data_IF_190500383804
#
_entry.id   IF_190500383804
#
_cell.length_a   1.000
_cell.length_b   1.000
_cell.length_c   1.000
_cell.angle_alpha   90.00
_cell.angle_beta   90.00
_cell.angle_gamma   90.00
#
_symmetry.space_group_name_H-M   'P 1'
#
loop_
_entity.id
_entity.type
_entity.pdbx_description
1 polymer ?
#
# COMPACT_ATOMS: atom_id res chain seq x y z
N UNK A 1 22.70 26.62 -0.19
CA UNK A 1 21.55 25.47 -0.80
C UNK A 1 21.89 24.00 -1.07
N UNK A 2 23.18 23.78 -2.11
CA UNK A 2 23.83 22.98 -1.75
C UNK A 2 24.01 21.76 -0.76
N UNK A 3 23.92 22.22 0.42
CA UNK A 3 24.55 21.49 1.45
C UNK A 3 22.85 20.77 2.34
N UNK A 4 21.85 22.04 1.88
CA UNK A 4 20.81 21.79 2.00
C UNK A 4 20.06 20.37 1.17
N UNK A 5 20.43 20.38 -0.07
CA UNK A 5 20.19 19.75 -0.83
C UNK A 5 20.82 18.10 -0.04
N UNK A 6 21.96 18.16 -0.75
CA UNK A 6 22.87 16.93 0.10
C UNK A 6 22.32 16.37 1.18
N UNK A 7 21.97 16.89 2.62
CA UNK A 7 21.35 16.78 3.98
C UNK A 7 19.77 16.06 3.35
N UNK A 8 19.07 16.23 2.91
CA UNK A 8 17.92 15.98 2.17
C UNK A 8 17.99 14.40 1.70
N UNK A 9 19.06 14.46 0.63
CA UNK A 9 19.11 13.17 0.63
C UNK A 9 19.56 11.85 1.37
N UNK A 10 20.62 12.56 2.37
CA UNK A 10 21.11 11.80 3.36
C UNK A 10 20.08 11.29 4.33
N UNK A 11 19.42 12.39 4.62
CA UNK A 11 17.79 11.78 5.61
C UNK A 11 17.20 11.00 4.89
N UNK A 12 16.83 11.11 3.53
CA UNK A 12 16.17 9.79 2.80
C UNK A 12 16.70 8.48 2.65
N UNK A 13 17.90 8.50 2.79
CA UNK A 13 19.16 6.98 2.25
C UNK A 13 18.43 6.40 3.48
N UNK A 14 19.13 7.17 4.66
CA UNK A 14 19.29 6.88 6.01
C UNK A 14 18.23 6.74 7.13
N UNK A 15 16.62 7.12 6.34
CA UNK A 15 15.27 6.45 6.77
C UNK A 15 14.81 5.26 6.13
N UNK A 16 15.57 5.28 5.13
CA UNK A 16 15.07 3.84 4.37
C UNK A 16 15.78 2.91 4.71
N UNK A 17 17.51 3.21 5.03
CA UNK A 17 17.94 2.01 5.68
C UNK A 17 17.47 1.48 7.33
N UNK A 18 16.80 2.37 8.01
CA UNK A 18 16.57 1.68 9.45
C UNK A 18 15.00 1.44 9.28
N UNK A 19 14.20 2.01 8.61
CA UNK A 19 12.80 0.85 8.06
C UNK A 19 12.87 -0.47 7.38
N UNK A 20 14.21 -0.77 6.83
CA UNK A 20 14.24 -1.81 6.41
C UNK A 20 14.79 -2.73 7.48
N UNK A 21 15.82 -2.35 8.36
CA UNK A 21 16.25 -3.18 9.33
C UNK A 21 15.49 -3.52 10.19
N UNK A 22 14.49 -2.90 10.54
CA UNK A 22 13.34 -2.30 11.71
C UNK A 22 12.01 -3.35 10.84
N UNK A 23 11.78 -3.44 10.03
CA UNK A 23 10.48 -4.19 9.30
C UNK A 23 10.88 -5.30 8.20
N UNK A 24 12.18 -6.17 8.49
CA UNK A 24 12.94 -7.06 7.25
C UNK A 24 11.61 -8.00 7.40
N UNK A 25 11.65 -8.75 8.75
CA UNK A 25 10.62 -10.13 8.99
C UNK A 25 9.15 -9.53 8.63
N UNK A 26 8.70 -8.94 8.80
CA UNK A 26 7.33 -8.43 8.29
C UNK A 26 6.87 -7.60 6.88
N UNK A 27 7.94 -7.23 6.25
CA UNK A 27 7.99 -7.24 4.59
C UNK A 27 7.74 -8.60 3.70
N UNK A 28 8.68 -9.52 4.55
CA UNK A 28 9.20 -10.53 3.86
C UNK A 28 7.23 -11.62 4.09
N UNK A 29 6.76 -11.63 5.27
CA UNK A 29 5.40 -12.33 5.46
C UNK A 29 4.57 -11.59 4.67
N UNK A 30 4.67 -9.92 4.43
CA UNK A 30 3.66 -9.70 3.40
C UNK A 30 3.74 -9.97 2.37
N UNK A 31 4.89 -9.81 1.94
CA UNK A 31 5.35 -10.80 0.41
C UNK A 31 4.53 -11.90 0.60
N UNK A 32 5.10 -12.85 1.42
CA UNK A 32 4.27 -14.75 1.24
C UNK A 32 2.72 -14.22 0.96
N UNK A 33 2.38 -13.57 1.83
CA UNK A 33 0.71 -13.05 2.04
C UNK A 33 -0.29 -12.89 0.79
N UNK A 34 0.81 -12.01 0.26
CA UNK A 34 0.59 -11.07 -1.03
C UNK A 34 0.36 -12.17 -2.47
N UNK A 35 1.45 -12.90 -2.06
CA UNK A 35 1.86 -13.87 -3.40
C UNK A 35 0.58 -15.21 -3.11
N UNK A 36 0.71 -15.52 -1.76
CA UNK A 36 -0.23 -16.22 -1.76
C UNK A 36 -2.07 -16.29 -2.44
N UNK A 37 -2.54 -14.79 -1.87
CA UNK A 37 -3.32 -14.35 -2.43
C UNK A 37 -3.63 -13.93 -3.71
N UNK A 38 -2.35 -13.57 -4.76
CA UNK A 38 -2.30 -13.39 -6.03
C UNK A 38 -2.87 -14.52 -6.56
N UNK A 39 -2.22 -15.71 -6.11
CA UNK A 39 -2.04 -17.09 -6.76
C UNK A 39 -3.59 -18.08 -6.67
N UNK A 40 -4.17 -17.40 -5.41
CA UNK A 40 -5.46 -17.74 -5.87
C UNK A 40 -6.13 -17.63 -6.50
N UNK A 41 -5.87 -16.50 -7.30
CA UNK A 41 -7.00 -15.59 -7.76
C UNK A 41 -7.38 -14.34 -7.41
N UNK A 42 -7.48 -14.00 -6.37
CA UNK A 42 -7.77 -13.17 -5.61
C UNK A 42 -6.86 -11.44 -6.23
N UNK A 43 -7.28 -10.38 -5.74
CA UNK A 43 -6.41 -9.00 -6.09
C UNK A 43 -6.60 -8.45 -4.81
N UNK A 44 -5.70 -7.69 -5.52
CA UNK A 44 -5.13 -6.23 -4.43
C UNK A 44 -5.67 -4.69 -4.77
N UNK A 45 -6.34 -4.36 -4.01
CA UNK A 45 -7.43 -2.83 -3.63
C UNK A 45 -6.26 -1.98 -3.17
N UNK A 46 -6.15 -1.00 -3.59
CA UNK A 46 -4.65 -0.06 -3.16
C UNK A 46 -5.86 1.30 -2.69
N UNK A 47 -4.97 1.83 -2.03
CA UNK A 47 -6.05 3.57 -1.63
C UNK A 47 -5.62 4.32 -0.51
N UNK A 48 -5.55 5.68 -0.60
CA UNK A 48 -5.05 6.75 -0.23
C UNK A 48 -5.24 7.91 -0.23
N UNK A 49 -4.82 8.90 -0.04
CA UNK A 49 -5.26 10.30 -0.36
C UNK A 49 -3.88 11.40 -0.98
N UNK A 50 -4.08 12.10 -1.46
CA UNK A 50 -2.92 13.02 -2.12
C UNK A 50 -1.36 12.23 -3.28
N UNK A 51 -0.34 12.63 -2.20
CA UNK A 51 0.91 11.51 -2.58
C UNK A 51 0.46 9.98 -2.52
N UNK A 52 -0.41 9.88 -1.61
CA UNK A 52 -0.77 8.25 -1.67
C UNK A 52 -1.35 7.48 -2.03
N UNK A 53 -2.88 8.26 -2.71
CA UNK A 53 -3.24 8.01 -3.82
C UNK A 53 -2.67 7.90 -5.20
N UNK A 54 -1.41 8.83 -5.36
CA UNK A 54 -0.45 8.84 -6.76
C UNK A 54 -0.08 7.17 -6.54
N UNK A 55 0.60 6.81 -5.08
CA UNK A 55 1.38 5.66 -5.21
C UNK A 55 0.39 4.83 -5.32
N UNK A 56 -0.90 4.54 -5.14
CA UNK A 56 -1.65 3.74 -5.17
C UNK A 56 -2.01 3.07 -6.40
N UNK A 57 -2.38 4.55 -7.18
CA UNK A 57 -2.26 3.98 -8.60
C UNK A 57 -1.31 3.60 -9.68
N UNK A 58 -0.16 4.12 -8.76
CA UNK A 58 1.06 3.63 -9.51
C UNK A 58 1.82 2.58 -9.47
N UNK A 59 1.71 1.60 -8.00
CA UNK A 59 1.26 0.10 -8.02
C UNK A 59 0.19 -0.89 -8.09
N UNK A 60 -0.72 0.11 -8.62
CA UNK A 60 -2.08 -0.79 -9.22
C UNK A 60 -1.31 -0.84 -10.33
N UNK A 61 -0.78 0.01 -11.45
CA UNK A 61 -0.49 -0.67 -12.32
C UNK A 61 0.96 -1.39 -13.07
N UNK A 62 1.90 -1.20 -11.60
CA UNK A 62 3.07 -2.09 -12.03
C UNK A 62 2.61 -3.52 -11.69
N UNK A 63 1.31 -3.74 -10.88
CA UNK A 63 1.00 -5.34 -11.10
C UNK A 63 0.18 -5.75 -12.36
N UNK A 64 -0.77 -4.59 -12.55
CA UNK A 64 -1.77 -4.61 -13.93
C UNK A 64 -0.88 -4.99 -15.00
N UNK A 65 0.31 -4.14 -15.60
CA UNK A 65 0.66 -4.29 -16.82
C UNK A 65 1.94 -4.94 -16.30
N UNK A 66 3.02 -5.11 -15.18
CA UNK A 66 4.60 -5.34 -15.60
C UNK A 66 5.16 -4.44 -14.19
N UNK A 67 6.21 -5.07 -13.73
CA UNK A 67 7.06 -4.38 -12.53
C UNK A 67 8.91 -4.53 -13.99
N UNK A 68 9.41 -5.54 -13.59
CA UNK A 68 10.38 -5.78 -14.03
C UNK A 68 10.98 -7.22 -15.02
N UNK A 69 9.45 -7.94 -15.18
CA UNK A 69 10.00 -8.74 -15.61
C UNK A 69 8.50 -8.91 -16.24
N UNK A 70 8.65 -9.71 -17.92
CA UNK A 70 7.74 -10.17 -18.32
C UNK A 70 6.36 -11.00 -17.75
N UNK A 71 5.47 -11.00 -17.97
CA UNK A 71 4.75 -11.70 -17.14
C UNK A 71 3.09 -11.83 -17.09
N UNK A 72 2.26 -12.42 -17.01
CA UNK A 72 1.30 -12.29 -17.20
C UNK A 72 0.35 -11.04 -15.93
N UNK A 73 -0.41 -10.27 -16.14
CA UNK A 73 -1.40 -9.22 -15.64
C UNK A 73 -1.39 -9.80 -13.86
N UNK A 74 -1.40 -9.02 -13.13
CA UNK A 74 -1.73 -9.47 -11.75
C UNK A 74 -2.95 -8.56 -11.47
N UNK A 75 -4.12 -9.48 -10.64
CA UNK A 75 -5.39 -8.14 -10.34
C UNK A 75 -5.22 -7.25 -9.36
N UNK A 76 -5.08 -6.24 -9.77
CA UNK A 76 -4.86 -5.05 -8.76
C UNK A 76 -5.85 -3.85 -9.40
N UNK A 77 -6.57 -2.98 -8.33
CA UNK A 77 -7.08 -1.82 -8.48
C UNK A 77 -6.67 -0.71 -7.50
N UNK A 78 -6.72 0.66 -7.76
CA UNK A 78 -6.74 1.94 -6.78
C UNK A 78 -8.15 2.23 -7.29
N UNK A 79 -8.56 2.66 -5.79
CA UNK A 79 -9.85 3.06 -5.22
C UNK A 79 -9.74 4.86 -5.44
N UNK A 80 -8.76 5.31 -5.85
CA UNK A 80 -8.65 6.53 -5.80
C UNK A 80 -8.59 7.05 -7.37
N UNK A 81 -9.31 6.84 -8.33
CA UNK A 81 -9.14 6.84 -9.66
C UNK A 81 -10.26 7.35 -10.21
N UNK A 82 -11.61 6.23 -9.97
CA UNK A 82 -12.72 7.13 -10.23
C UNK A 82 -13.87 8.49 -9.43
N UNK A 83 -13.06 9.32 -10.48
CA UNK A 83 -13.66 10.73 -10.05
C UNK A 83 -15.11 10.93 -9.81
N UNK A 84 -15.69 10.09 -10.60
CA UNK A 84 -17.22 9.99 -10.40
C UNK A 84 -18.10 9.59 -8.99
N UNK A 85 -16.99 8.32 -8.91
CA UNK A 85 -17.21 7.47 -7.34
C UNK A 85 -16.94 8.65 -6.30
N UNK A 86 -15.81 8.58 -6.06
CA UNK A 86 -15.38 9.65 -5.05
C UNK A 86 -16.00 10.82 -5.05
N UNK A 87 -16.43 12.12 -6.04
CA UNK A 87 -17.11 12.74 -5.39
C UNK A 87 -18.84 12.45 -5.28
N UNK A 88 -19.58 11.49 -5.71
CA UNK A 88 -20.71 10.98 -5.71
C UNK A 88 -20.90 11.01 -4.09
N UNK A 89 -20.01 10.25 -3.54
CA UNK A 89 -19.83 9.53 -2.70
C UNK A 89 -19.75 10.54 -1.85
N UNK A 90 -18.72 11.73 -1.74
CA UNK A 90 -17.97 12.61 -0.82
C UNK A 90 -19.57 14.20 -0.66
N UNK A 91 -20.23 13.90 -1.92
CA UNK A 91 -21.28 14.85 -1.95
C UNK A 91 -22.48 13.96 -1.29
N UNK A 92 -23.06 13.08 -1.53
CA UNK A 92 -23.92 12.27 -0.55
C UNK A 92 -24.23 11.68 0.04
N UNK A 93 -22.94 11.14 0.97
CA UNK A 93 -22.90 10.88 2.26
C UNK A 93 -21.44 11.54 3.14
N UNK A 94 -20.38 11.35 3.28
CA UNK A 94 -19.19 11.99 3.39
C UNK A 94 -17.87 11.27 2.54
N UNK A 95 -16.65 12.82 2.74
CA UNK A 95 -15.56 12.08 2.55
C UNK A 95 -14.91 10.73 2.84
N UNK A 96 -15.05 10.54 4.07
CA UNK A 96 -14.38 9.60 4.93
C UNK A 96 -14.90 8.61 4.67
N UNK A 97 -16.37 7.91 3.55
CA UNK A 97 -17.09 6.83 3.27
C UNK A 97 -16.27 6.32 1.61
N UNK A 98 -15.54 7.44 0.60
CA UNK A 98 -15.59 6.73 -0.32
C UNK A 98 -14.37 5.74 -0.73
N UNK A 99 -13.48 5.11 0.44
CA UNK A 99 -13.08 3.79 0.52
C UNK A 99 -13.64 3.18 1.18
N UNK A 100 -14.49 2.15 2.08
CA UNK A 100 -15.55 1.99 2.59
C UNK A 100 -16.45 1.20 1.45
N UNK A 101 -16.93 2.40 1.05
CA UNK A 101 -18.22 1.80 0.10
C UNK A 101 -17.48 1.16 -1.30
N UNK A 102 -16.95 1.56 -2.04
CA UNK A 102 -15.51 0.70 -2.72
C UNK A 102 -15.49 -0.56 -2.25
N UNK A 103 -14.65 -0.86 -1.51
CA UNK A 103 -14.58 -1.83 -0.67
C UNK A 103 -15.71 -2.85 -0.25
N UNK A 104 -16.78 -2.32 -0.23
CA UNK A 104 -18.33 -3.02 0.42
C UNK A 104 -18.63 -3.78 -1.29
N UNK A 105 -18.63 -2.54 -2.37
CA UNK A 105 -18.96 -3.13 -3.72
C UNK A 105 -17.81 -3.95 -4.14
N UNK A 106 -17.18 -4.16 -4.30
CA UNK A 106 -16.14 -4.51 -5.05
C UNK A 106 -14.82 -5.77 -4.12
N UNK A 107 -15.12 -5.82 -3.04
CA UNK A 107 -14.22 -6.43 -2.14
C UNK A 107 -14.87 -7.88 -2.54
N UNK A 108 -13.77 -9.34 -2.25
CA UNK A 108 -14.14 -10.40 -1.74
C UNK A 108 -13.47 -11.18 -0.71
N UNK A 109 -14.14 -11.92 0.48
CA UNK A 109 -13.15 -12.77 1.66
C UNK A 109 -11.60 -13.13 0.15
N UNK A 110 -10.58 -13.04 0.84
CA UNK A 110 -9.39 -13.35 0.98
C UNK A 110 -8.58 -12.33 0.02
N UNK A 111 -9.56 -11.46 -0.70
CA UNK A 111 -9.21 -10.21 -1.40
C UNK A 111 -7.74 -9.35 0.20
N UNK A 112 -7.06 -8.56 -0.86
CA UNK A 112 -6.24 -7.22 0.20
C UNK A 112 -6.75 -6.04 0.04
N UNK A 113 -6.94 -5.33 0.96
CA UNK A 113 -6.91 -4.07 0.95
C UNK A 113 -6.10 -3.57 1.46
N UNK A 114 -4.92 -2.33 0.80
CA UNK A 114 -3.63 -1.67 1.03
C UNK A 114 -3.99 -0.49 1.55
N UNK A 115 -4.16 0.02 2.09
CA UNK A 115 -4.38 1.26 2.41
C UNK A 115 -3.15 2.42 3.31
N UNK A 116 -2.84 3.48 2.23
CA UNK A 116 -1.79 4.24 2.44
C UNK A 116 -2.02 5.65 3.09
N UNK A 117 -1.41 5.96 4.38
CA UNK A 117 -1.84 6.82 5.20
C UNK A 117 -0.31 7.36 6.10
N UNK A 118 -0.01 8.59 5.56
CA UNK A 118 1.10 9.06 6.21
C UNK A 118 1.26 9.91 7.40
N UNK A 119 -0.05 9.99 8.15
CA UNK A 119 -0.14 10.52 9.43
C UNK A 119 -0.85 8.97 10.09
N UNK A 120 -1.32 7.97 9.79
CA UNK A 120 -2.29 6.85 10.43
C UNK A 120 -3.04 7.24 10.56
N UNK A 121 -3.83 8.41 10.72
CA UNK A 121 -5.01 9.06 10.74
C UNK A 121 -6.24 9.24 9.84
N UNK A 122 -6.20 9.38 8.60
CA UNK A 122 -7.06 9.59 7.74
C UNK A 122 -7.98 8.65 8.01
N UNK A 123 -9.13 9.23 7.83
CA UNK A 123 -10.93 8.53 8.25
C UNK A 123 -10.90 7.76 7.19
N UNK A 124 -11.09 8.06 6.17
CA UNK A 124 -11.41 7.35 5.05
C UNK A 124 -11.14 5.98 4.85
N UNK A 125 -9.05 5.88 5.14
CA UNK A 125 -8.40 5.08 4.84
C UNK A 125 -8.90 3.93 6.14
N UNK A 126 -9.08 4.40 7.52
CA UNK A 126 -9.12 3.35 8.74
C UNK A 126 -10.84 3.03 8.37
N UNK A 127 -11.66 3.80 7.66
CA UNK A 127 -12.61 3.03 7.31
C UNK A 127 -12.75 2.38 6.08
N UNK A 128 -12.09 2.43 5.46
CA UNK A 128 -11.76 1.73 4.03
C UNK A 128 -11.25 -0.19 4.60
N UNK A 129 -10.25 -0.10 5.56
CA UNK A 129 -9.60 -1.28 6.34
C UNK A 129 -10.58 -1.51 7.37
N UNK A 130 -11.28 -0.97 7.88
CA UNK A 130 -12.20 -1.38 8.35
C UNK A 130 -13.58 -2.21 7.82
N UNK A 131 -14.00 -1.93 6.85
CA UNK A 131 -14.74 -2.38 6.24
C UNK A 131 -14.57 -3.72 5.80
N UNK A 132 -12.95 -3.28 5.17
CA UNK A 132 -12.58 -4.87 4.13
C UNK A 132 -12.47 -5.86 5.14
N UNK A 133 -11.88 -5.69 6.73
CA UNK A 133 -11.46 -6.61 7.88
C UNK A 133 -13.10 -7.09 7.88
N UNK A 134 -14.38 -6.28 8.48
CA UNK A 134 -15.46 -6.93 8.67
C UNK A 134 -16.07 -7.72 7.59
N UNK A 135 -15.42 -7.29 5.59
CA UNK A 135 -15.48 -8.93 5.01
C UNK A 135 -14.78 -9.72 4.83
N UNK A 136 -13.79 -9.92 5.63
CA UNK A 136 -12.78 -10.86 5.38
C UNK A 136 -11.94 -10.68 4.61
N UNK A 137 -11.68 -9.43 4.07
CA UNK A 137 -10.18 -9.55 3.24
C UNK A 137 -8.92 -8.95 4.21
N UNK A 138 -7.99 -9.71 4.15
CA UNK A 138 -6.46 -9.36 4.18
C UNK A 138 -6.08 -7.76 4.80
N UNK A 139 -5.68 -7.12 5.45
CA UNK A 139 -5.78 -5.49 5.55
C UNK A 139 -4.40 -5.58 5.76
N UNK A 140 -3.38 -4.72 4.64
CA UNK A 140 -2.26 -3.65 4.87
C UNK A 140 -2.59 -2.32 5.01
N UNK A 141 -1.48 -1.74 5.66
CA UNK A 141 -1.22 -0.01 6.09
C UNK A 141 0.37 0.25 5.77
N UNK A 142 0.37 1.03 4.83
CA UNK A 142 1.53 1.72 5.02
C UNK A 142 1.17 3.03 5.67
N UNK A 143 2.26 3.64 7.08
CA UNK A 143 1.79 4.25 7.95
C UNK A 143 2.83 5.13 7.98
N UNK A 144 2.83 6.37 8.75
CA UNK A 144 4.16 7.29 9.20
C UNK A 144 3.71 7.72 10.29
N UNK A 145 4.29 8.50 10.72
CA UNK A 145 4.82 8.79 12.95
C UNK A 145 4.59 7.97 13.56
N UNK A 146 3.74 7.93 14.42
CA UNK A 146 3.21 7.02 15.12
C UNK A 146 2.96 5.58 15.06
N UNK A 147 1.89 5.65 13.69
CA UNK A 147 0.86 4.73 13.17
C UNK A 147 -0.07 5.08 12.98
N UNK A 148 -0.70 5.88 14.43
CA UNK A 148 -2.18 6.51 14.91
C UNK A 148 -2.99 5.57 14.55
N UNK A 149 -4.29 5.35 14.59
CA UNK A 149 -5.27 3.95 14.75
C UNK A 149 -5.44 3.02 13.47
N UNK A 150 -4.92 3.41 12.08
CA UNK A 150 -4.74 2.59 11.00
C UNK A 150 -4.37 1.24 11.31
N UNK A 151 -2.68 2.00 12.26
CA UNK A 151 -1.79 0.63 12.51
C UNK A 151 -2.19 -0.19 13.65
N UNK A 152 -3.08 0.28 14.26
CA UNK A 152 -4.16 -0.66 15.60
C UNK A 152 -4.95 -1.63 14.89
N UNK A 153 -5.61 -1.31 13.74
CA UNK A 153 -6.50 -1.83 12.88
C UNK A 153 -6.39 -3.11 11.81
N UNK A 154 -5.31 -2.54 11.16
CA UNK A 154 -4.88 -3.58 9.90
C UNK A 154 -3.88 -5.01 10.77
N UNK A 155 -4.25 -6.33 9.33
CA UNK A 155 -3.41 -7.35 9.67
C UNK A 155 -1.99 -7.09 9.97
N UNK A 156 -1.91 -6.32 8.77
CA UNK A 156 -0.14 -5.96 8.15
C UNK A 156 0.37 -4.82 8.72
N UNK A 157 1.04 -4.30 9.23
CA UNK A 157 0.98 -2.51 9.37
C UNK A 157 3.02 -2.30 8.91
N UNK A 158 3.22 -1.48 7.76
CA UNK A 158 4.67 -0.96 8.07
C UNK A 158 4.75 0.42 7.88
N UNK A 159 4.85 0.96 9.26
CA UNK A 159 5.17 1.93 9.93
C UNK A 159 6.71 2.57 9.64
N UNK A 160 6.53 3.88 8.94
CA UNK A 160 7.82 4.66 9.02
C UNK A 160 7.88 5.64 9.94
N UNK A 161 8.79 5.78 10.91
CA UNK A 161 8.88 6.24 11.98
C UNK A 161 9.75 7.48 12.07
N UNK A 162 8.78 8.44 11.15
CA UNK A 162 9.21 9.60 11.12
C UNK A 162 8.11 10.72 10.82
N UNK A 163 8.54 11.97 11.28
CA UNK A 163 7.15 13.24 10.97
C UNK A 163 7.32 13.94 9.54
N UNK A 164 8.09 13.54 9.05
CA UNK A 164 8.59 14.46 7.54
C UNK A 164 7.80 13.42 6.22
N UNK A 165 6.01 14.07 6.47
CA UNK A 165 5.53 13.27 5.02
C UNK A 165 6.68 12.94 3.80
N UNK A 166 6.97 13.84 3.06
CA UNK A 166 7.30 13.82 2.38
C UNK A 166 8.62 12.24 2.20
N UNK A 167 9.32 12.48 3.53
CA UNK A 167 10.80 11.04 3.51
C UNK A 167 9.73 9.66 3.71
N UNK A 168 8.46 10.21 4.78
CA UNK A 168 7.68 9.04 4.80
C UNK A 168 7.19 8.24 3.35
N UNK A 169 6.71 9.20 2.43
CA UNK A 169 5.87 8.74 1.02
C UNK A 169 7.51 8.02 0.42
N UNK A 170 8.38 8.77 0.33
CA UNK A 170 9.76 8.06 -0.36
C UNK A 170 10.11 6.28 0.05
N UNK A 171 9.80 6.16 1.60
CA UNK A 171 10.09 4.80 2.02
C UNK A 171 8.69 4.03 1.62
N UNK A 172 7.41 4.10 1.54
CA UNK A 172 6.32 4.10 0.99
C UNK A 172 6.31 3.52 -0.04
N UNK A 173 6.90 4.28 -0.86
CA UNK A 173 6.71 4.11 -2.49
C UNK A 173 8.08 2.96 -2.61
N UNK A 174 9.26 2.98 -1.92
CA UNK A 174 10.12 2.21 -2.20
C UNK A 174 10.06 0.68 -1.43
N UNK A 175 9.00 0.64 -0.39
CA UNK A 175 8.46 -0.70 -0.01
C UNK A 175 7.41 -1.12 -1.14
N UNK A 176 6.77 -0.53 -1.49
CA UNK A 176 5.78 -0.76 -2.84
C UNK A 176 6.45 -1.35 -4.05
N UNK A 177 7.46 -0.98 -4.59
CA UNK A 177 8.45 -1.59 -5.43
C UNK A 177 9.07 -2.64 -5.28
N UNK A 178 9.62 -2.82 -3.55
CA UNK A 178 9.98 -4.34 -3.00
C UNK A 178 9.30 -5.43 -3.03
N UNK A 179 7.95 -5.05 -3.22
CA UNK A 179 6.89 -5.55 -2.36
C UNK A 179 6.47 -6.37 -4.51
N UNK A 180 6.51 -5.13 -4.86
CA UNK A 180 6.03 -5.76 -7.02
C UNK A 180 7.16 -7.11 -6.94
N UNK A 181 8.99 -6.20 -7.09
CA UNK A 181 9.57 -7.14 -7.38
C UNK A 181 9.53 -8.93 -6.82
N UNK A 182 9.67 -8.91 -4.93
CA UNK A 182 9.30 -9.96 -4.58
C UNK A 182 8.80 -10.52 -4.69
N UNK A 183 7.24 -10.43 -4.96
CA UNK A 183 5.80 -11.21 -5.52
C UNK A 183 6.39 -11.61 -7.06
N UNK A 184 6.87 -10.86 -8.11
CA UNK A 184 7.19 -11.17 -9.57
C UNK A 184 8.14 -12.36 -9.14
N UNK A 185 9.09 -12.05 -8.43
CA UNK A 185 10.36 -13.34 -8.44
C UNK A 185 9.55 -14.64 -7.98
N UNK A 186 8.53 -14.55 -7.23
CA UNK A 186 8.29 -15.97 -6.41
C UNK A 186 7.09 -16.27 -7.33
N UNK A 187 6.29 -15.69 -7.95
CA UNK A 187 5.32 -16.35 -8.83
C UNK A 187 6.31 -17.06 -9.73
N UNK A 188 6.65 -16.06 -10.93
CA UNK A 188 7.29 -15.99 -12.30
C UNK A 188 8.96 -16.99 -12.38
N UNK A 189 9.72 -16.18 -11.60
CA UNK A 189 11.20 -17.12 -11.33
C UNK A 189 11.03 -18.42 -10.83
N UNK A 190 11.34 -19.37 -11.16
CA UNK A 190 11.97 -20.89 -10.89
C UNK A 190 12.87 -19.74 -10.14
N UNK A 191 12.96 -21.18 -8.98
CA UNK A 191 14.78 -20.35 -8.18
C UNK A 191 15.86 -21.58 -8.82
N UNK A 192 15.98 -20.78 -10.16
CA UNK A 192 17.68 -21.71 -10.42
C UNK A 192 18.55 -20.44 -10.02
N UNK A 193 18.93 -20.17 -8.14
CA UNK A 193 19.60 -19.85 -7.89
C UNK A 193 20.65 -20.63 -7.48
N UNK A 194 21.50 -20.32 -8.30
CA UNK A 194 22.79 -20.66 -7.76
C UNK A 194 23.61 -19.76 -6.33
#
# INVERSE_FOLDING_TARGET
>A
MEDLIVKIFKESSQLKESFVNDNLSIIVRVVNVMTAVLKAGNKVMIFGNGGSAADAQHLAAEFVNRFMIERPPLPAISLSTDTSIITSIGNDYDFSEIFSKQIRALGQPGDIAWGISTSGRSRNVFKGLEQAKKMGLITLALTGKDGGDIAGIADYTLNVASDSTPRIQEVHITVGHVLCQMIDLKLFQRPDIK
#
